data_IF_026386082080
#
_entry.id   IF_026386082080
#
_cell.length_a   1.000
_cell.length_b   1.000
_cell.length_c   1.000
_cell.angle_alpha   90.00
_cell.angle_beta   90.00
_cell.angle_gamma   90.00
#
_symmetry.space_group_name_H-M   'P 1'
#
loop_
_entity.id
_entity.type
_entity.pdbx_description
1 polymer ?
#
# COMPACT_ATOMS: atom_id res chain seq x y z
N UNK A 1 5.49 -21.32 -2.67
CA UNK A 1 5.63 -19.74 -2.50
C UNK A 1 6.14 -19.15 -1.23
N UNK A 2 7.16 -18.48 -1.40
CA UNK A 2 7.84 -17.45 -0.42
C UNK A 2 7.51 -15.75 -0.51
N UNK A 3 6.95 -15.29 0.18
CA UNK A 3 7.54 -13.82 -0.23
C UNK A 3 8.17 -13.11 0.53
N UNK A 4 8.84 -12.20 0.38
CA UNK A 4 9.86 -11.20 1.50
C UNK A 4 9.52 -10.36 0.86
N UNK A 5 9.92 -9.13 1.87
CA UNK A 5 9.58 -7.62 2.24
C UNK A 5 10.60 -6.73 3.27
N UNK A 6 11.50 -6.36 2.28
CA UNK A 6 12.54 -5.56 2.81
C UNK A 6 12.66 -4.21 2.77
N UNK A 7 12.78 -3.39 3.94
CA UNK A 7 12.53 -2.36 4.08
C UNK A 7 13.88 -1.86 3.52
N UNK A 8 13.78 -1.01 2.55
CA UNK A 8 15.34 -0.26 1.66
C UNK A 8 15.24 1.02 1.76
N UNK A 9 14.15 1.70 2.59
CA UNK A 9 13.87 3.33 2.79
C UNK A 9 12.89 3.73 3.46
N UNK A 10 13.28 4.89 4.51
CA UNK A 10 12.23 5.37 5.09
C UNK A 10 12.72 7.20 4.97
N UNK A 11 11.56 7.62 4.86
CA UNK A 11 11.39 9.22 4.30
C UNK A 11 10.05 9.61 5.04
N UNK A 12 10.02 10.53 5.79
CA UNK A 12 9.25 10.88 6.72
C UNK A 12 7.94 9.56 7.57
N UNK A 13 6.99 9.84 6.66
CA UNK A 13 5.76 9.12 6.60
C UNK A 13 5.74 7.60 5.60
N UNK A 14 6.53 7.97 4.84
CA UNK A 14 6.72 7.15 3.48
C UNK A 14 7.92 5.83 4.06
N UNK A 15 7.27 4.67 4.12
CA UNK A 15 8.39 3.48 3.99
C UNK A 15 8.63 2.94 2.46
N UNK A 16 9.90 2.59 2.17
CA UNK A 16 9.78 1.82 0.98
C UNK A 16 10.64 0.33 0.92
N UNK A 17 9.93 -0.67 0.32
CA UNK A 17 9.93 -1.89 0.31
C UNK A 17 10.87 -1.89 -1.00
N UNK A 18 11.77 -3.35 -0.72
CA UNK A 18 12.00 -4.49 -2.19
C UNK A 18 11.17 -5.24 -1.34
N UNK A 19 10.24 -6.08 -2.82
CA UNK A 19 9.44 -7.13 -2.54
C UNK A 19 10.40 -8.26 -3.65
N UNK A 20 9.97 -9.41 -3.47
CA UNK A 20 10.49 -10.64 -4.04
C UNK A 20 9.85 -11.62 -3.52
N UNK A 21 9.61 -12.45 -4.29
CA UNK A 21 8.12 -13.94 -4.39
C UNK A 21 9.23 -15.00 -5.22
N UNK A 22 9.28 -16.17 -4.24
CA UNK A 22 10.37 -17.33 -5.45
C UNK A 22 9.29 -18.77 -4.43
N UNK A 23 9.67 -19.66 -5.40
CA UNK A 23 8.66 -21.08 -5.30
C UNK A 23 10.54 -21.63 -4.61
N UNK A 24 10.34 -22.96 -4.62
CA UNK A 24 11.44 -23.95 -4.25
C UNK A 24 12.45 -24.05 -5.59
N UNK A 25 11.79 -23.78 -6.54
CA UNK A 25 12.94 -23.69 -8.13
C UNK A 25 13.00 -22.44 -8.07
N UNK A 26 12.31 -21.32 -8.17
CA UNK A 26 12.76 -20.16 -9.12
C UNK A 26 12.28 -18.60 -8.31
N UNK A 27 13.01 -17.21 -8.58
CA UNK A 27 12.10 -16.27 -8.68
C UNK A 27 10.73 -16.23 -9.33
N UNK A 28 9.57 -15.63 -8.74
CA UNK A 28 8.69 -15.72 -9.57
C UNK A 28 8.30 -13.84 -9.91
N UNK A 29 8.64 -13.39 -9.14
CA UNK A 29 8.91 -11.86 -8.97
C UNK A 29 9.24 -11.09 -8.57
N UNK A 30 9.81 -9.80 -8.87
CA UNK A 30 10.28 -8.89 -7.42
C UNK A 30 9.93 -7.37 -8.67
N UNK A 31 9.72 -6.17 -7.23
CA UNK A 31 9.16 -5.01 -7.40
C UNK A 31 9.46 -4.09 -6.30
N UNK A 32 9.63 -3.22 -6.28
CA UNK A 32 9.22 -2.62 -5.35
C UNK A 32 8.00 -2.03 -4.84
N UNK A 33 7.66 -1.72 -3.65
CA UNK A 33 6.10 -1.04 -3.09
C UNK A 33 6.20 -0.18 -1.70
N UNK A 34 5.85 1.12 -2.52
CA UNK A 34 5.59 2.32 -1.46
C UNK A 34 4.35 2.38 -0.49
N UNK A 35 4.63 2.54 0.65
CA UNK A 35 3.34 2.32 1.99
C UNK A 35 3.32 3.87 2.18
N UNK A 36 2.36 4.69 2.77
CA UNK A 36 2.76 5.59 3.78
C UNK A 36 1.50 5.59 4.46
N UNK A 37 2.63 6.00 6.45
CA UNK A 37 1.92 5.85 7.51
C UNK A 37 1.06 6.94 7.51
N UNK A 38 -0.38 6.51 7.68
CA UNK A 38 -1.87 7.52 8.14
C UNK A 38 -2.22 7.33 9.57
N UNK A 39 -2.78 8.71 9.75
CA UNK A 39 -3.75 8.54 11.13
C UNK A 39 -4.71 7.65 10.56
N UNK A 40 -5.64 6.93 11.50
CA UNK A 40 -6.54 5.96 10.73
C UNK A 40 -7.67 7.10 10.85
N UNK A 41 -8.25 7.82 12.09
CA UNK A 41 -9.44 7.97 12.28
C UNK A 41 -9.43 9.31 11.05
N UNK A 42 -8.67 10.32 10.86
CA UNK A 42 -8.45 11.32 10.07
C UNK A 42 -8.55 10.50 8.22
N UNK A 43 -8.31 9.45 8.35
CA UNK A 43 -8.02 8.74 6.64
C UNK A 43 -9.69 8.25 6.72
N UNK A 44 -10.35 7.76 7.34
CA UNK A 44 -11.59 7.35 7.76
C UNK A 44 -12.85 8.37 7.27
N UNK A 45 -12.63 9.28 8.00
CA UNK A 45 -13.71 10.78 8.06
C UNK A 45 -13.20 11.34 6.66
N UNK A 46 -12.69 11.14 6.15
CA UNK A 46 -12.29 11.74 4.87
C UNK A 46 -12.72 11.24 3.49
N UNK A 47 -12.33 9.39 3.97
CA UNK A 47 -13.26 8.59 3.27
C UNK A 47 -14.26 8.50 2.71
N UNK A 48 -14.76 9.29 4.26
CA UNK A 48 -16.71 9.00 4.31
C UNK A 48 -17.13 10.37 3.58
N UNK A 49 -16.34 11.60 3.84
CA UNK A 49 -16.52 12.73 3.23
C UNK A 49 -16.75 12.74 2.00
N UNK A 50 -15.32 11.82 1.29
CA UNK A 50 -15.50 11.97 0.04
C UNK A 50 -16.59 11.08 -0.65
N UNK A 51 -16.88 9.65 -0.29
CA UNK A 51 -18.09 9.11 -0.53
C UNK A 51 -19.57 10.00 -0.24
N UNK A 52 -20.08 10.56 0.54
CA UNK A 52 -20.67 11.23 1.16
C UNK A 52 -21.18 12.72 -0.22
N UNK A 53 -19.15 13.26 -0.66
CA UNK A 53 -20.00 14.22 -1.46
C UNK A 53 -19.69 13.68 -3.08
N UNK A 54 -19.84 12.01 -2.63
CA UNK A 54 -19.75 11.63 -4.41
C UNK A 54 -20.82 10.62 -5.01
N UNK A 55 -21.95 10.96 -3.79
CA UNK A 55 -23.36 10.25 -4.30
C UNK A 55 -24.30 11.06 -5.08
N UNK A 56 -24.12 12.05 -5.73
CA UNK A 56 -25.00 12.80 -6.55
C UNK A 56 -24.31 12.77 -8.14
N UNK A 57 -24.11 11.04 -8.52
CA UNK A 57 -23.61 10.84 -9.47
C UNK A 57 -24.13 9.81 -10.45
N UNK A 58 -25.05 9.25 -9.99
CA UNK A 58 -25.64 7.44 -10.99
C UNK A 58 -26.94 7.60 -10.82
N UNK A 59 -27.77 7.61 -11.80
CA UNK A 59 -29.13 6.93 -11.78
C UNK A 59 -28.76 5.63 -12.51
#
# INVERSE_FOLDING_TARGET
VRATAEVVGVEGRTIRFRVRAEDEHDLIGEGTHERVVVNLERFDARVREKAARGGSGGG
#
